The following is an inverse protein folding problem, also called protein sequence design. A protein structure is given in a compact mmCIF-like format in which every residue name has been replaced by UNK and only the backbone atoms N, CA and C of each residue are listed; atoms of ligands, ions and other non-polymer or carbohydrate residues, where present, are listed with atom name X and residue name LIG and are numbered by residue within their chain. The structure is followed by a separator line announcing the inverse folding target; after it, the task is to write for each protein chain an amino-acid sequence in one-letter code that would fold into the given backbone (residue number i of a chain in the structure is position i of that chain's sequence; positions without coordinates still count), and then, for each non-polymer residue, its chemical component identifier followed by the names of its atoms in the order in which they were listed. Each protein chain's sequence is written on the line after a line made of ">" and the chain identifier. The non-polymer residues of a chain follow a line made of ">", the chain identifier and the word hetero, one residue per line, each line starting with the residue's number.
data_IF_559378507815
#
_entry.id   IF_559378507815
#
_cell.length_a   1.000
_cell.length_b   1.000
_cell.length_c   1.000
_cell.angle_alpha   90.00
_cell.angle_beta   90.00
_cell.angle_gamma   90.00
#
_symmetry.space_group_name_H-M   'P 1'
#
loop_
_entity.id
_entity.type
_entity.pdbx_description
1 polymer ?
#
# COMPACT_ATOMS: atom_id res chain seq x y z
N UNK A 1 -50.00 6.36 6.65
CA UNK A 1 -49.92 4.29 6.89
C UNK A 1 -48.45 3.97 6.60
N UNK A 2 -47.85 4.03 8.08
CA UNK A 2 -46.57 4.14 8.11
C UNK A 2 -46.05 2.51 7.87
N UNK A 3 -45.98 2.07 6.82
CA UNK A 3 -45.46 0.74 6.57
C UNK A 3 -43.93 0.56 7.19
N UNK A 4 -44.27 -0.61 7.97
CA UNK A 4 -43.25 -0.84 9.16
C UNK A 4 -42.01 -2.12 8.22
N UNK A 5 -41.49 -1.51 7.81
CA UNK A 5 -40.40 -2.35 7.00
C UNK A 5 -39.91 -3.90 7.58
N UNK A 6 -39.41 -3.07 8.99
CA UNK A 6 -39.04 -4.42 9.68
C UNK A 6 -39.63 -5.72 9.72
N UNK A 7 -41.21 -5.15 9.82
CA UNK A 7 -42.75 -6.43 9.84
C UNK A 7 -42.65 -6.65 8.31
N UNK A 8 -42.29 -6.06 7.14
CA UNK A 8 -42.29 -6.80 5.78
C UNK A 8 -41.05 -7.91 5.50
N UNK A 9 -39.76 -7.62 5.86
CA UNK A 9 -38.60 -8.37 6.13
C UNK A 9 -38.77 -9.05 6.93
N UNK A 10 -39.51 -9.52 8.28
CA UNK A 10 -39.73 -10.75 9.00
C UNK A 10 -40.81 -11.72 8.57
N UNK A 11 -41.58 -11.34 7.70
CA UNK A 11 -42.66 -12.07 7.12
C UNK A 11 -41.95 -12.46 6.10
N UNK A 12 -41.43 -11.85 5.10
CA UNK A 12 -40.69 -12.68 3.78
C UNK A 12 -39.61 -13.98 4.41
N UNK A 13 -38.90 -13.80 5.66
CA UNK A 13 -37.71 -14.70 6.10
C UNK A 13 -38.61 -15.90 6.74
N UNK A 14 -39.97 -15.68 7.32
CA UNK A 14 -40.69 -16.67 7.92
C UNK A 14 -41.45 -17.64 6.94
N UNK A 15 -41.65 -17.12 5.60
CA UNK A 15 -42.11 -17.70 4.58
C UNK A 15 -40.83 -18.49 3.81
N UNK A 16 -39.60 -18.39 3.73
CA UNK A 16 -38.72 -18.73 2.78
C UNK A 16 -38.24 -20.22 3.30
N UNK A 17 -38.66 -20.45 4.89
CA UNK A 17 -38.63 -22.12 4.98
C UNK A 17 -37.27 -22.87 5.18
N UNK A 18 -36.04 -21.97 4.96
CA UNK A 18 -34.65 -22.60 5.23
C UNK A 18 -33.79 -22.32 6.70
N UNK A 19 -34.03 -23.37 7.83
CA UNK A 19 -32.97 -23.60 9.34
C UNK A 19 -31.98 -23.34 8.25
N UNK A 20 -31.39 -22.05 8.05
CA UNK A 20 -29.84 -22.22 7.90
C UNK A 20 -29.76 -22.42 9.82
N UNK A 21 -28.61 -23.70 9.81
CA UNK A 21 -28.16 -23.99 10.78
C UNK A 21 -26.70 -23.77 10.79
N UNK A 22 -25.50 -22.66 11.01
CA UNK A 22 -24.46 -22.45 10.93
C UNK A 22 -23.69 -23.27 11.19
N UNK A 23 -23.12 -23.30 10.05
CA UNK A 23 -21.85 -23.99 9.88
C UNK A 23 -21.13 -24.38 11.24
N UNK A 24 -20.31 -24.90 11.51
CA UNK A 24 -19.25 -25.19 12.92
C UNK A 24 -18.00 -24.17 12.34
N UNK A 25 -17.35 -23.27 12.83
CA UNK A 25 -16.50 -22.34 12.99
C UNK A 25 -15.61 -23.25 13.16
N UNK A 26 -14.30 -23.40 11.64
CA UNK A 26 -12.99 -23.26 11.47
C UNK A 26 -12.42 -22.14 11.63
N UNK A 27 -11.28 -21.35 12.42
CA UNK A 27 -10.69 -20.70 12.26
C UNK A 27 -10.01 -20.02 10.94
N UNK A 28 -10.65 -19.82 9.95
CA UNK A 28 -10.43 -19.39 8.64
C UNK A 28 -9.34 -17.70 9.12
N UNK A 29 -8.28 -18.05 8.76
CA UNK A 29 -7.17 -16.69 8.69
C UNK A 29 -7.40 -15.86 7.42
N UNK A 30 -7.24 -14.32 7.84
CA UNK A 30 -6.96 -14.13 7.06
C UNK A 30 -6.21 -13.59 5.67
N UNK A 31 -4.74 -14.55 5.53
CA UNK A 31 -3.91 -15.15 4.84
C UNK A 31 -4.78 -16.39 3.82
N UNK A 32 -5.32 -17.30 4.51
CA UNK A 32 -6.13 -18.41 3.70
C UNK A 32 -6.93 -17.47 2.74
N UNK A 33 -7.98 -16.74 3.68
CA UNK A 33 -8.85 -15.76 2.66
C UNK A 33 -8.10 -15.19 1.40
N UNK A 34 -6.68 -14.63 1.73
CA UNK A 34 -6.19 -14.14 0.53
C UNK A 34 -5.64 -14.91 -0.30
N UNK A 35 -5.34 -16.31 0.19
CA UNK A 35 -4.62 -17.26 -0.91
C UNK A 35 -5.84 -17.94 -1.76
N UNK A 36 -7.09 -17.86 -1.47
CA UNK A 36 -7.82 -18.59 -1.97
C UNK A 36 -8.46 -18.05 -3.04
N UNK A 37 -8.85 -15.73 -2.34
CA UNK A 37 -9.21 -15.16 -3.78
C UNK A 37 -7.99 -15.29 -5.13
N UNK A 38 -6.82 -15.53 -4.93
CA UNK A 38 -6.16 -15.45 -5.50
C UNK A 38 -5.65 -17.14 -6.44
N UNK A 39 -6.31 -18.04 -5.81
CA UNK A 39 -6.51 -19.40 -6.56
C UNK A 39 -7.71 -19.21 -7.67
N UNK A 40 -8.39 -18.13 -7.19
CA UNK A 40 -10.29 -18.26 -7.67
C UNK A 40 -10.24 -17.37 -9.04
N UNK A 41 -8.94 -16.71 -9.20
CA UNK A 41 -8.87 -15.51 -10.12
C UNK A 41 -7.52 -16.50 -11.31
N UNK A 42 -7.44 -17.60 -11.14
CA UNK A 42 -6.72 -18.03 -12.18
C UNK A 42 -7.03 -18.61 -13.38
N UNK A 43 -6.67 -18.13 -14.26
CA UNK A 43 -7.39 -18.56 -15.65
C UNK A 43 -6.75 -19.88 -16.54
N UNK A 44 -6.72 -20.80 -16.52
CA UNK A 44 -6.25 -21.63 -17.78
C UNK A 44 -5.52 -21.14 -18.74
N UNK A 45 -3.98 -21.80 -18.99
CA UNK A 45 -3.74 -21.14 -19.92
C UNK A 45 -3.99 -21.08 -21.46
N UNK A 46 -4.35 -19.96 -22.22
CA UNK A 46 -4.40 -19.98 -24.10
C UNK A 46 -3.53 -19.26 -24.26
N UNK A 47 -2.44 -19.88 -24.97
CA UNK A 47 -1.46 -19.66 -26.14
C UNK A 47 -1.51 -18.45 -26.64
N UNK A 48 -1.35 -17.31 -26.29
CA UNK A 48 -0.93 -15.90 -27.39
C UNK A 48 0.03 -15.78 -28.26
N UNK A 49 -0.43 -15.51 -29.34
CA UNK A 49 -0.09 -15.16 -30.62
C UNK A 49 0.51 -14.07 -31.02
N UNK A 50 1.83 -13.61 -30.86
CA UNK A 50 2.57 -12.62 -31.16
C UNK A 50 2.02 -11.57 -32.84
N UNK A 51 1.59 -10.35 -32.15
CA UNK A 51 1.22 -9.71 -33.65
C UNK A 51 2.13 -8.65 -33.71
N UNK A 52 2.34 -8.24 -34.73
CA UNK A 52 3.30 -6.84 -34.69
C UNK A 52 2.69 -5.70 -34.89
N UNK A 53 3.47 -4.58 -34.13
CA UNK A 53 3.13 -3.27 -33.23
C UNK A 53 3.45 -2.38 -34.48
N UNK A 54 2.15 -1.71 -35.31
CA UNK A 54 2.06 -0.39 -35.27
C UNK A 54 1.71 0.81 -34.87
N UNK A 55 2.66 1.17 -34.62
CA UNK A 55 2.61 2.44 -33.22
C UNK A 55 2.27 3.89 -33.69
N UNK A 56 0.81 3.81 -34.03
CA UNK A 56 0.20 5.39 -34.63
C UNK A 56 0.65 6.82 -33.75
N UNK A 57 1.53 7.37 -33.79
CA UNK A 57 1.89 8.63 -33.14
C UNK A 57 1.04 9.52 -32.96
N UNK A 58 0.28 9.87 -32.09
CA UNK A 58 -0.43 11.34 -32.34
C UNK A 58 0.30 12.34 -32.90
N UNK A 59 0.66 13.22 -33.73
CA UNK A 59 1.27 14.38 -33.37
C UNK A 59 1.43 15.27 -32.38
N UNK A 60 1.92 15.17 -30.84
CA UNK A 60 1.45 16.24 -30.28
C UNK A 60 2.75 17.40 -30.95
N UNK A 61 2.25 18.32 -30.67
CA UNK A 61 2.90 19.66 -30.92
C UNK A 61 4.34 19.60 -30.57
N UNK A 62 5.43 19.87 -31.23
CA UNK A 62 7.37 19.15 -31.15
C UNK A 62 7.82 20.42 -30.02
N UNK A 63 6.99 21.45 -29.71
CA UNK A 63 8.16 22.38 -28.94
C UNK A 63 8.11 21.91 -27.20
N UNK A 64 6.84 21.03 -26.91
CA UNK A 64 7.20 20.46 -25.66
C UNK A 64 7.86 18.71 -25.62
N UNK A 65 9.39 18.89 -25.87
CA UNK A 65 10.33 17.70 -25.13
C UNK A 65 10.37 18.04 -23.49
N UNK A 66 9.05 17.91 -23.36
CA UNK A 66 8.55 17.73 -22.09
C UNK A 66 9.55 17.34 -21.10
N UNK A 67 9.45 18.09 -19.65
CA UNK A 67 9.88 17.99 -18.08
C UNK A 67 9.57 16.27 -18.33
N UNK A 68 8.74 15.70 -18.44
CA UNK A 68 8.49 14.28 -18.46
C UNK A 68 9.64 13.24 -18.35
N UNK A 69 10.33 13.69 -19.50
CA UNK A 69 11.54 13.00 -20.13
C UNK A 69 12.62 13.13 -19.60
N UNK A 70 12.89 14.46 -18.68
CA UNK A 70 14.19 15.29 -18.18
C UNK A 70 14.74 14.11 -17.23
N UNK A 71 16.09 14.07 -17.38
CA UNK A 71 16.48 13.39 -15.80
C UNK A 71 15.78 14.20 -14.55
N UNK A 72 15.62 13.10 -13.54
CA UNK A 72 15.31 13.83 -12.17
C UNK A 72 16.51 14.57 -11.58
N UNK A 73 15.83 15.26 -11.27
CA UNK A 73 17.48 16.44 -9.79
C UNK A 73 17.21 15.69 -8.85
N UNK A 74 18.15 16.40 -7.60
CA UNK A 74 17.95 16.25 -6.60
C UNK A 74 17.25 16.96 -5.36
N UNK A 75 16.57 17.81 -6.43
CA UNK A 75 15.64 18.50 -5.82
C UNK A 75 14.61 17.68 -5.39
N UNK A 76 14.10 17.51 -6.68
CA UNK A 76 13.00 16.78 -6.98
C UNK A 76 12.63 15.45 -6.34
N UNK A 77 13.77 14.75 -6.00
CA UNK A 77 13.95 13.51 -5.34
C UNK A 77 13.92 13.75 -3.77
N UNK A 78 14.47 14.82 -3.53
CA UNK A 78 14.07 15.14 -1.80
C UNK A 78 13.27 15.69 -1.63
N UNK A 79 12.30 16.23 -2.34
CA UNK A 79 11.24 16.94 -2.76
C UNK A 79 10.27 15.79 -2.67
N UNK A 80 9.98 14.80 -3.69
CA UNK A 80 9.27 13.56 -3.41
C UNK A 80 9.28 12.66 -2.53
N UNK A 81 10.65 12.53 -1.70
CA UNK A 81 10.93 11.83 -0.26
C UNK A 81 10.56 12.14 0.93
N UNK A 82 10.49 13.76 0.79
CA UNK A 82 9.32 14.40 2.24
C UNK A 82 8.27 14.05 1.93
N UNK A 83 7.07 14.05 0.66
CA UNK A 83 6.00 13.83 0.46
C UNK A 83 5.60 12.66 0.85
N UNK A 84 6.39 11.39 1.10
CA UNK A 84 6.24 10.15 1.45
C UNK A 84 5.63 10.11 2.65
N UNK A 85 5.04 9.30 3.46
CA UNK A 85 4.81 8.89 4.75
C UNK A 85 5.27 7.99 4.88
N UNK A 86 5.86 8.24 6.29
CA UNK A 86 6.45 7.16 7.54
C UNK A 86 5.56 6.23 7.78
N UNK A 87 5.90 5.38 8.83
CA UNK A 87 4.99 4.04 9.58
C UNK A 87 4.31 3.30 8.50
N UNK A 88 4.78 3.20 7.21
CA UNK A 88 3.99 1.98 6.58
C UNK A 88 4.74 0.72 6.12
N UNK A 89 4.01 -0.28 6.15
CA UNK A 89 4.38 -1.50 5.94
C UNK A 89 5.09 -1.47 4.72
N UNK A 90 6.59 -2.32 4.66
CA UNK A 90 7.50 -2.39 3.01
C UNK A 90 6.69 -3.22 2.43
N UNK A 91 7.03 -3.39 1.10
CA UNK A 91 6.90 -4.10 -0.06
C UNK A 91 7.81 -5.37 0.00
N UNK A 92 7.48 -5.99 -0.97
CA UNK A 92 8.64 -7.69 -0.80
C UNK A 92 10.40 -7.63 -0.94
N UNK A 93 10.23 -6.04 -0.82
CA UNK A 93 11.68 -5.33 -0.82
C UNK A 93 12.04 -5.27 0.12
N UNK A 94 11.15 -5.32 1.32
CA UNK A 94 11.42 -5.25 2.73
C UNK A 94 12.25 -3.82 3.09
N UNK A 95 12.31 -2.72 2.05
CA UNK A 95 12.58 -1.61 2.18
C UNK A 95 11.60 -0.67 2.96
N UNK A 96 12.01 0.01 4.12
CA UNK A 96 10.89 0.98 4.50
C UNK A 96 11.23 2.40 4.40
N UNK A 97 10.56 3.08 4.21
CA UNK A 97 10.70 4.63 3.86
C UNK A 97 11.32 5.34 4.95
N UNK A 98 11.43 4.98 6.03
CA UNK A 98 12.25 5.58 6.78
C UNK A 98 13.86 5.26 6.86
N UNK A 99 13.89 3.86 6.23
CA UNK A 99 16.00 3.44 5.87
C UNK A 99 16.14 4.97 4.60
N UNK A 100 15.14 4.82 3.61
CA UNK A 100 15.60 5.77 2.51
C UNK A 100 15.47 7.28 3.06
N UNK A 101 14.75 7.45 4.14
CA UNK A 101 14.84 8.73 4.39
C UNK A 101 16.34 9.14 5.21
N UNK A 102 16.35 8.14 6.01
CA UNK A 102 17.73 8.09 6.76
C UNK A 102 19.27 8.18 6.11
N UNK A 103 19.12 8.03 4.72
CA UNK A 103 20.38 7.37 3.96
C UNK A 103 20.99 8.71 4.20
N UNK A 104 22.36 8.70 3.75
CA UNK A 104 23.16 9.60 3.38
C UNK A 104 23.16 10.03 2.28
N UNK A 105 24.26 10.99 1.60
CA UNK A 105 23.78 11.98 0.43
C UNK A 105 24.22 11.09 -0.69
N UNK A 106 25.37 10.09 -0.16
CA UNK A 106 25.49 9.06 -1.26
C UNK A 106 24.90 8.29 -1.69
N UNK A 107 24.34 7.62 -0.68
CA UNK A 107 23.27 6.35 -0.99
C UNK A 107 21.77 7.11 -1.19
N UNK A 108 21.74 8.33 -1.21
CA UNK A 108 20.66 9.03 -1.83
C UNK A 108 20.78 9.31 -3.09
N UNK A 109 21.63 9.65 -3.60
CA UNK A 109 22.38 10.32 -5.23
C UNK A 109 22.63 8.56 -5.40
N UNK A 110 22.87 7.76 -4.73
CA UNK A 110 22.84 6.00 -6.22
C UNK A 110 20.99 5.78 -6.31
N UNK A 111 20.16 5.92 -5.49
CA UNK A 111 18.68 5.86 -5.71
C UNK A 111 18.12 6.99 -6.90
N UNK A 112 18.69 7.84 -7.04
CA UNK A 112 18.62 9.11 -7.91
C UNK A 112 19.30 8.53 -9.67
N UNK A 113 20.38 8.19 -9.56
CA UNK A 113 21.30 7.58 -10.83
C UNK A 113 20.13 6.29 -10.75
N UNK A 114 19.59 5.54 -10.20
CA UNK A 114 19.01 4.44 -10.36
C UNK A 114 17.55 4.90 -10.90
N UNK A 115 16.98 5.86 -10.31
CA UNK A 115 15.74 6.09 -11.44
C UNK A 115 15.79 6.70 -12.20
N UNK A 116 17.10 7.57 -12.75
CA UNK A 116 17.49 8.28 -13.97
C UNK A 116 17.28 6.98 -14.87
N UNK A 117 18.48 6.11 -14.34
CA UNK A 117 18.92 4.76 -15.53
C UNK A 117 16.70 3.98 -16.08
N UNK A 118 16.47 3.85 -14.54
CA UNK A 118 15.63 3.78 -15.34
C UNK A 118 13.76 4.72 -16.22
N UNK A 119 14.02 5.64 -15.98
CA UNK A 119 13.42 6.11 -16.51
C UNK A 119 14.34 6.85 -18.03
N UNK A 120 15.58 6.48 -18.44
CA UNK A 120 16.07 6.62 -19.95
C UNK A 120 16.33 4.99 -20.37
N UNK A 121 15.98 3.97 -20.00
CA UNK A 121 15.81 2.82 -20.15
C UNK A 121 14.46 2.13 -20.46
N UNK A 122 13.74 2.94 -19.55
CA UNK A 122 12.10 2.34 -19.84
C UNK A 122 12.21 0.60 -19.05
N UNK A 123 12.66 0.49 -18.23
CA UNK A 123 13.29 -0.67 -17.54
C UNK A 123 13.26 -0.59 -15.77
N UNK A 124 12.42 -1.02 -15.60
CA UNK A 124 12.46 -1.29 -13.82
C UNK A 124 12.63 -2.88 -13.21
N UNK A 125 13.03 -2.65 -12.26
CA UNK A 125 13.56 -3.79 -11.16
C UNK A 125 12.47 -4.66 -11.67
N UNK A 126 12.80 -5.87 -11.44
CA UNK A 126 11.90 -6.96 -11.57
C UNK A 126 11.20 -7.14 -10.46
N UNK A 127 11.60 -6.55 -9.10
CA UNK A 127 10.36 -6.69 -7.89
C UNK A 127 9.92 -5.92 -7.86
N UNK A 128 9.87 -4.92 -8.14
CA UNK A 128 8.62 -3.90 -8.36
C UNK A 128 7.40 -3.94 -9.00
N UNK A 129 7.56 -5.29 -9.87
CA UNK A 129 6.41 -5.67 -10.39
C UNK A 129 5.73 -6.86 -9.64
N UNK A 130 6.39 -7.31 -8.71
CA UNK A 130 5.89 -7.79 -7.37
C UNK A 130 4.71 -7.26 -6.31
N UNK A 131 4.33 -7.89 -5.62
CA UNK A 131 3.17 -7.37 -4.71
C UNK A 131 2.98 -8.25 -3.62
N UNK A 132 2.92 -7.96 -2.39
CA UNK A 132 2.22 -8.71 -1.16
C UNK A 132 0.73 -8.08 -1.13
N UNK A 133 0.07 -9.40 -1.22
CA UNK A 133 -1.59 -9.04 -0.85
C UNK A 133 -1.89 -9.68 0.55
N UNK A 134 -2.76 -8.69 1.06
CA UNK A 134 -3.41 -8.82 2.58
C UNK A 134 -4.68 -8.44 2.27
N UNK A 135 -6.01 -9.38 2.27
CA UNK A 135 -6.92 -8.85 2.38
C UNK A 135 -7.15 -8.53 3.86
N UNK A 136 -8.30 -7.22 3.97
CA UNK A 136 -8.58 -6.71 5.88
C UNK A 136 -10.03 -6.77 5.52
N UNK A 137 -10.49 -7.24 6.19
CA UNK A 137 -11.74 -7.13 6.40
C UNK A 137 -12.60 -6.00 6.70
N UNK A 138 -14.08 -5.26 6.28
CA UNK A 138 -14.53 -4.38 5.86
C UNK A 138 -14.85 -4.22 7.31
N UNK A 139 -15.42 -2.88 8.32
CA UNK A 139 -16.01 -3.35 9.83
C UNK A 139 -17.38 -3.45 9.56
N UNK A 140 -17.73 -4.32 10.64
CA UNK A 140 -19.01 -5.08 10.92
C UNK A 140 -19.70 -5.60 9.50
N UNK A 141 -18.65 -6.16 9.14
CA UNK A 141 -19.12 -7.36 7.68
C UNK A 141 -18.48 -8.77 8.25
N UNK A 142 -19.63 -9.92 7.82
CA UNK A 142 -19.30 -10.91 8.03
C UNK A 142 -17.96 -11.87 7.58
N UNK A 143 -16.96 -12.27 8.76
CA UNK A 143 -15.72 -12.92 8.00
C UNK A 143 -15.87 -14.17 7.39
N UNK A 144 -16.76 -14.45 7.11
CA UNK A 144 -17.53 -16.16 6.57
C UNK A 144 -17.51 -16.02 5.09
N UNK A 145 -17.32 -14.30 4.26
CA UNK A 145 -18.33 -13.62 3.14
C UNK A 145 -16.27 -13.42 2.99
N UNK A 146 -15.94 -13.79 1.50
CA UNK A 146 -15.28 -12.72 0.58
C UNK A 146 -15.43 -11.31 0.11
N UNK A 147 -16.63 -11.11 -0.26
CA UNK A 147 -17.33 -9.73 -0.36
C UNK A 147 -17.13 -8.94 0.57
N UNK A 148 -16.53 -9.68 2.20
CA UNK A 148 -16.55 -8.73 3.11
C UNK A 148 -15.34 -7.86 3.47
N UNK A 149 -14.08 -8.67 2.69
CA UNK A 149 -12.26 -8.35 2.54
C UNK A 149 -12.09 -7.33 1.26
N UNK A 150 -11.38 -6.65 1.59
CA UNK A 150 -10.55 -5.48 0.67
C UNK A 150 -9.38 -6.47 0.54
N UNK A 151 -8.61 -6.41 -0.66
CA UNK A 151 -7.57 -6.81 -0.91
C UNK A 151 -6.27 -5.51 -1.12
N UNK A 152 -5.32 -5.42 -0.30
CA UNK A 152 -4.56 -4.54 -0.39
C UNK A 152 -3.28 -4.96 -0.55
N UNK A 153 -2.58 -4.26 -1.46
CA UNK A 153 -1.69 -4.42 -2.41
C UNK A 153 -0.21 -4.10 -1.77
N UNK A 154 0.83 -4.29 -0.98
CA UNK A 154 1.84 -3.94 -0.95
C UNK A 154 2.81 -4.01 -1.76
N UNK A 155 3.28 -2.67 -2.68
CA UNK A 155 4.48 -3.09 -3.64
C UNK A 155 5.38 -2.20 -2.38
N UNK A 156 6.33 -2.51 -3.59
CA UNK A 156 7.96 -2.18 -2.74
C UNK A 156 7.93 -0.25 -2.61
N UNK A 157 8.53 0.19 -1.53
CA UNK A 157 8.76 1.27 -1.20
C UNK A 157 9.52 1.98 -2.08
N UNK A 158 10.13 1.88 -2.67
CA UNK A 158 11.24 2.51 -3.92
C UNK A 158 10.17 2.42 -4.58
N UNK A 159 9.62 1.61 -4.93
CA UNK A 159 9.03 2.04 -6.56
C UNK A 159 7.89 3.08 -6.47
N UNK A 160 7.05 2.94 -5.06
CA UNK A 160 5.98 4.52 -4.85
C UNK A 160 6.82 5.47 -4.90
N UNK A 161 8.25 5.80 -4.14
CA UNK A 161 8.98 6.85 -4.64
C UNK A 161 9.18 6.91 -5.85
N UNK A 162 9.47 6.28 -6.35
CA UNK A 162 10.11 6.60 -8.26
C UNK A 162 7.87 7.08 -8.75
N UNK A 163 7.37 6.12 -8.28
CA UNK A 163 6.11 6.22 -8.72
C UNK A 163 5.22 8.19 -8.42
N UNK A 164 6.06 8.37 -7.30
CA UNK A 164 5.61 9.59 -6.54
C UNK A 164 6.41 11.08 -7.67
N UNK A 165 7.55 10.62 -8.08
CA UNK A 165 8.56 11.63 -8.69
C UNK A 165 7.64 11.54 -10.03
N UNK A 166 7.11 10.51 -10.92
CA UNK A 166 6.66 10.85 -12.31
C UNK A 166 5.25 11.29 -11.84
N UNK A 167 4.71 11.22 -10.70
CA UNK A 167 3.32 12.27 -10.40
C UNK A 167 3.16 13.41 -10.31
N UNK A 168 4.57 13.85 -9.77
CA UNK A 168 4.99 15.23 -9.56
C UNK A 168 4.81 16.07 -10.94
N UNK A 169 5.29 15.56 -11.92
CA UNK A 169 5.26 15.77 -13.31
C UNK A 169 4.56 15.69 -14.11
N UNK A 170 3.89 14.65 -13.80
CA UNK A 170 2.53 14.18 -14.73
C UNK A 170 1.11 15.41 -13.79
N UNK A 171 1.15 15.48 -12.80
CA UNK A 171 -0.31 15.68 -11.92
C UNK A 171 -0.41 17.23 -12.69
N UNK A 172 0.03 18.21 -12.97
CA UNK A 172 0.43 19.41 -13.36
C UNK A 172 -0.49 19.98 -15.15
N UNK A 173 -0.28 18.73 -15.99
CA UNK A 173 -0.11 18.85 -17.28
C UNK A 173 -1.47 17.85 -17.40
N UNK A 174 -2.35 16.90 -16.34
CA UNK A 174 -3.73 16.35 -16.71
C UNK A 174 -4.37 17.44 -16.22
N UNK A 175 -4.42 17.93 -14.87
CA UNK A 175 -4.80 18.78 -14.27
C UNK A 175 -5.86 19.93 -14.60
N UNK A 176 -4.65 20.19 -15.88
CA UNK A 176 -5.23 21.52 -16.43
C UNK A 176 -6.25 21.01 -17.68
N UNK A 177 -6.39 19.50 -18.25
CA UNK A 177 -6.82 18.89 -19.15
C UNK A 177 -8.42 18.26 -18.87
N UNK A 178 -8.32 18.24 -17.29
CA UNK A 178 -9.75 17.51 -16.83
C UNK A 178 -11.07 18.51 -16.25
N UNK A 179 -11.96 17.71 -16.47
CA UNK A 179 -13.49 18.34 -16.67
C UNK A 179 -13.08 19.26 -14.83
N UNK A 180 -14.11 20.55 -14.74
CA UNK A 180 -13.82 20.99 -13.62
C UNK A 180 -14.70 20.23 -12.50
N UNK A 181 -15.51 19.28 -12.66
CA UNK A 181 -16.64 18.14 -11.85
C UNK A 181 -16.17 17.09 -10.99
N UNK A 182 -14.71 17.08 -12.15
CA UNK A 182 -13.89 15.55 -11.50
C UNK A 182 -13.02 16.51 -10.30
N UNK A 183 -13.42 15.59 -9.36
CA UNK A 183 -12.83 15.80 -7.76
C UNK A 183 -12.17 14.55 -7.30
N UNK A 184 -12.64 13.16 -7.48
CA UNK A 184 -11.60 12.31 -7.28
C UNK A 184 -10.35 12.44 -7.61
N UNK A 185 -10.00 11.64 -6.00
CA UNK A 185 -7.75 12.54 -6.47
C UNK A 185 -7.38 13.54 -6.68
N UNK A 186 -8.14 14.55 -7.06
CA UNK A 186 -7.89 16.37 -6.96
C UNK A 186 -7.07 16.76 -5.99
N UNK A 187 -5.81 17.73 -6.03
CA UNK A 187 -5.32 18.53 -4.74
C UNK A 187 -7.05 19.51 -4.77
N UNK A 188 -6.98 20.23 -3.76
CA UNK A 188 -8.45 20.63 -3.41
C UNK A 188 -9.47 20.82 -3.72
N UNK A 189 -9.82 19.42 -4.19
CA UNK A 189 -11.15 18.95 -3.90
C UNK A 189 -11.45 17.72 -3.22
N UNK A 190 -12.83 17.43 -2.59
CA UNK A 190 -13.27 17.24 -1.69
C UNK A 190 -14.39 16.58 -1.46
N UNK A 191 -14.99 15.37 -1.10
CA UNK A 191 -16.45 14.35 -1.18
C UNK A 191 -17.72 15.78 -1.17
N UNK A 192 -17.06 15.91 0.56
CA UNK A 192 -17.93 17.62 0.60
C UNK A 192 -18.19 18.77 -0.24
N UNK A 193 -17.12 19.21 -0.59
CA UNK A 193 -17.25 20.15 -1.64
C UNK A 193 -18.34 19.50 -3.11
N UNK A 194 -18.17 18.29 -3.43
CA UNK A 194 -18.92 17.46 -4.44
C UNK A 194 -20.58 17.70 -3.88
N UNK A 195 -20.52 17.31 -2.53
CA UNK A 195 -22.25 17.16 -2.10
C UNK A 195 -22.44 18.69 -2.21
N UNK A 196 -21.84 19.35 -1.70
CA UNK A 196 -22.14 20.67 -1.70
C UNK A 196 -22.77 21.35 -2.98
N UNK A 197 -22.39 21.25 -4.24
CA UNK A 197 -22.79 20.96 -5.63
C UNK A 197 -23.75 20.58 -5.99
N UNK A 198 -23.92 19.24 -5.58
CA UNK A 198 -25.20 18.91 -6.19
C UNK A 198 -26.52 19.24 -5.29
N UNK A 199 -26.22 19.52 -4.00
CA UNK A 199 -27.32 19.79 -3.15
C UNK A 199 -27.55 21.47 -3.42
N UNK A 200 -26.73 22.13 -4.32
CA UNK A 200 -26.57 23.47 -4.78
C UNK A 200 -27.59 23.13 -6.08
N UNK A 201 -27.44 22.55 -6.67
CA UNK A 201 -27.97 21.79 -8.04
C UNK A 201 -29.16 21.76 -7.48
N UNK A 202 -29.73 21.02 -6.73
CA UNK A 202 -31.06 20.39 -6.70
C UNK A 202 -31.82 21.75 -5.83
N UNK A 203 -31.36 22.49 -4.83
CA UNK A 203 -32.10 23.78 -4.69
C UNK A 203 -32.12 24.64 -5.62
N UNK A 204 -31.31 25.40 -6.76
CA UNK A 204 -31.12 25.92 -8.15
C UNK A 204 -32.68 25.72 -8.95
N UNK A 205 -32.82 24.14 -8.87
CA UNK A 205 -33.95 23.25 -9.54
C UNK A 205 -35.10 23.68 -8.74
N UNK A 206 -35.04 23.67 -7.72
CA UNK A 206 -36.36 23.85 -7.00
C UNK A 206 -37.00 25.08 -6.84
N UNK A 207 -35.89 25.97 -6.89
CA UNK A 207 -36.66 27.62 -7.40
C UNK A 207 -36.53 28.08 -8.66
N UNK A 208 -36.33 27.17 -9.12
CA UNK A 208 -36.80 27.64 -11.02
C UNK A 208 -38.09 26.47 -10.96
N UNK A 209 -38.46 25.90 -10.22
CA UNK A 209 -39.63 25.20 -10.67
C UNK A 209 -39.51 24.13 -11.73
N UNK A 210 -38.16 23.55 -11.21
CA UNK A 210 -38.02 22.53 -12.45
C UNK A 210 -38.17 20.93 -11.81
N UNK A 211 -38.43 19.61 -12.23
CA UNK A 211 -38.05 18.67 -11.30
C UNK A 211 -36.74 18.19 -11.87
N UNK A 212 -35.37 17.89 -10.75
CA UNK A 212 -34.31 17.39 -10.67
C UNK A 212 -34.64 16.23 -10.21
N UNK A 213 -33.56 15.22 -11.33
CA UNK A 213 -33.46 13.93 -10.83
C UNK A 213 -31.82 13.90 -10.71
N UNK A 214 -31.74 12.81 -10.26
CA UNK A 214 -29.97 12.37 -10.02
C UNK A 214 -29.88 10.68 -10.76
N UNK A 215 -29.04 10.32 -11.55
CA UNK A 215 -28.30 9.21 -11.78
C UNK A 215 -26.98 8.40 -10.94
N UNK A 216 -27.02 7.75 -10.18
CA UNK A 216 -25.82 7.18 -9.61
C UNK A 216 -25.50 6.43 -10.10
N UNK A 217 -24.34 6.44 -10.64
CA UNK A 217 -23.68 5.64 -12.02
C UNK A 217 -22.28 5.07 -11.14
N UNK A 218 -22.42 3.54 -10.88
CA UNK A 218 -21.13 3.38 -10.45
C UNK A 218 -20.35 2.08 -11.44
N UNK A 219 -19.61 2.38 -11.51
CA UNK A 219 -18.62 1.58 -12.74
C UNK A 219 -18.17 0.62 -11.74
N UNK A 220 -18.85 -0.52 -11.33
CA UNK A 220 -17.95 -1.43 -11.26
C UNK A 220 -16.97 -2.14 -12.39
N UNK A 221 -15.85 -2.82 -11.92
CA UNK A 221 -15.03 -3.19 -12.60
C UNK A 221 -15.37 -4.17 -13.79
N UNK A 222 -15.90 -4.27 -14.92
CA UNK A 222 -16.87 -5.14 -15.50
C UNK A 222 -15.86 -4.80 -16.98
N UNK A 223 -14.94 -5.71 -16.97
CA UNK A 223 -14.08 -6.02 -18.02
C UNK A 223 -15.04 -7.33 -18.97
N UNK A 224 -15.77 -7.74 -18.35
CA UNK A 224 -16.37 -8.88 -18.75
C UNK A 224 -17.63 -8.40 -19.17
N UNK A 225 -18.53 -7.78 -18.72
CA UNK A 225 -19.91 -7.27 -19.48
C UNK A 225 -19.94 -6.19 -20.44
N UNK A 226 -19.10 -5.63 -20.42
CA UNK A 226 -18.65 -4.39 -21.08
C UNK A 226 -17.98 -4.89 -22.55
N UNK A 227 -17.44 -5.68 -22.79
CA UNK A 227 -16.57 -6.40 -23.87
C UNK A 227 -17.84 -7.53 -24.09
N UNK A 228 -18.84 -8.07 -23.89
CA UNK A 228 -20.09 -8.64 -24.30
C UNK A 228 -20.63 -7.98 -25.06
N UNK A 229 -20.98 -6.57 -24.63
CA UNK A 229 -22.18 -5.63 -25.22
C UNK A 229 -21.80 -5.14 -26.46
N UNK A 230 -20.26 -4.60 -26.41
CA UNK A 230 -19.09 -4.32 -27.60
C UNK A 230 -19.56 -5.06 -29.01
N UNK A 231 -19.35 -6.12 -28.31
CA UNK A 231 -19.27 -7.57 -29.67
C UNK A 231 -21.15 -8.17 -29.74
N UNK A 232 -21.86 -7.53 -29.08
CA UNK A 232 -23.34 -8.24 -29.10
C UNK A 232 -24.33 -7.03 -29.37
N UNK A 233 -24.66 -5.94 -28.84
CA UNK A 233 -25.37 -5.38 -28.56
C UNK A 233 -25.80 -4.03 -29.78
N UNK A 234 -26.00 -4.22 -31.25
CA UNK A 234 -26.13 -3.35 -32.12
C UNK A 234 -26.08 -2.13 -31.50
N UNK A 235 -26.91 -1.40 -30.10
CA UNK A 235 -27.17 -0.25 -30.01
C UNK A 235 -25.77 0.52 -29.43
N UNK A 236 -24.81 -0.18 -29.06
CA UNK A 236 -23.57 0.02 -28.46
C UNK A 236 -22.67 1.37 -29.81
N UNK A 237 -22.72 2.32 -28.70
CA UNK A 237 -21.62 3.25 -29.39
C UNK A 237 -20.58 2.61 -30.34
N UNK A 238 -20.11 1.33 -30.20
CA UNK A 238 -18.47 0.85 -30.83
C UNK A 238 -18.75 -0.31 -30.88
N UNK A 239 -19.74 -1.01 -31.41
CA UNK A 239 -20.59 -1.84 -32.07
C UNK A 239 -19.41 -2.30 -33.24
N UNK A 240 -18.82 -3.73 -32.98
CA UNK A 240 -18.05 -3.43 -34.72
C UNK A 240 -16.58 -3.12 -34.59
N UNK A 241 -16.59 -2.03 -33.57
CA UNK A 241 -15.20 -1.02 -33.89
C UNK A 241 -14.24 -1.72 -33.39
N UNK A 242 -13.65 -2.35 -33.84
CA UNK A 242 -11.93 -2.90 -33.52
C UNK A 242 -11.38 -1.67 -32.95
N UNK A 243 -11.02 -1.53 -31.66
CA UNK A 243 -10.11 -0.79 -31.13
C UNK A 243 -8.70 -0.86 -31.31
N UNK A 244 -8.37 0.26 -32.18
CA UNK A 244 -6.78 0.42 -31.84
C UNK A 244 -6.42 -0.12 -30.79
N UNK A 245 -5.29 -1.62 -30.78
CA UNK A 245 -5.27 -1.56 -29.41
C UNK A 245 -3.27 -0.99 -28.85
N UNK A 246 -3.63 -0.03 -27.91
CA UNK A 246 -2.52 0.09 -27.08
C UNK A 246 -3.40 1.44 -26.14
N UNK A 247 -3.64 0.95 -25.06
CA UNK A 247 -3.24 1.58 -23.50
C UNK A 247 -2.19 0.60 -23.32
N UNK A 248 -0.78 1.20 -22.48
CA UNK A 248 -0.16 0.41 -22.11
C UNK A 248 -0.53 -0.29 -20.93
N UNK A 249 -0.38 -1.75 -21.37
CA UNK A 249 -1.12 -2.81 -19.93
C UNK A 249 0.01 -2.76 -18.65
N UNK A 250 0.30 -1.75 -18.26
CA UNK A 250 0.81 -2.20 -16.84
C UNK A 250 -0.05 -3.58 -16.25
N UNK A 251 1.15 -3.91 -15.77
CA UNK A 251 0.06 -5.51 -14.89
C UNK A 251 -0.24 -6.60 -15.98
N UNK A 252 0.14 -7.18 -16.64
CA UNK A 252 0.33 -8.72 -16.41
C UNK A 252 0.14 -9.22 -15.23
N UNK A 253 -1.81 -9.79 -15.22
CA UNK A 253 -1.73 -10.22 -13.83
C UNK A 253 -0.34 -10.85 -12.98
N UNK A 254 -0.20 -10.22 -11.83
CA UNK A 254 0.53 -10.70 -11.11
C UNK A 254 0.42 -12.24 -10.23
N UNK A 255 -0.84 -12.54 -10.66
CA UNK A 255 -0.99 -14.11 -10.42
C UNK A 255 -0.46 -15.41 -11.57
N UNK A 256 0.30 -14.85 -12.59
CA UNK A 256 1.30 -15.79 -13.50
C UNK A 256 2.11 -15.74 -12.65
N UNK A 257 2.98 -15.02 -11.65
CA UNK A 257 4.74 -14.72 -11.32
C UNK A 257 4.62 -15.10 -9.79
N UNK A 258 3.21 -15.29 -9.10
CA UNK A 258 3.42 -15.80 -7.44
C UNK A 258 3.26 -16.86 -7.76
N UNK A 259 4.65 -17.96 -6.78
CA UNK A 259 4.40 -19.32 -5.97
C UNK A 259 3.92 -18.98 -4.94
N UNK A 260 3.34 -19.98 -4.12
CA UNK A 260 3.45 -20.36 -2.35
C UNK A 260 4.58 -20.28 -1.75
N UNK A 261 5.19 -19.84 -0.98
CA UNK A 261 6.33 -20.28 0.21
C UNK A 261 5.89 -20.90 0.87
N UNK A 262 7.32 -22.28 0.08
CA UNK A 262 6.94 -23.72 1.42
C UNK A 262 7.42 -23.28 2.85
N UNK A 263 8.25 -22.22 3.04
CA UNK A 263 8.77 -21.60 4.22
C UNK A 263 8.13 -20.90 5.03
N UNK A 264 9.64 -20.43 5.76
CA UNK A 264 9.05 -19.04 6.71
C UNK A 264 9.45 -17.74 5.48
N UNK A 265 8.58 -16.69 5.49
CA UNK A 265 9.09 -15.51 4.69
C UNK A 265 10.03 -15.05 4.58
N UNK A 266 10.89 -14.81 5.88
CA UNK A 266 12.41 -14.81 6.16
C UNK A 266 13.04 -15.81 5.83
N UNK A 267 12.85 -17.14 5.73
CA UNK A 267 13.86 -17.77 5.28
C UNK A 267 13.74 -17.93 3.64
N UNK A 268 12.51 -17.79 2.92
CA UNK A 268 12.33 -17.96 1.67
C UNK A 268 13.25 -16.73 1.38
N UNK A 269 12.94 -15.28 1.86
CA UNK A 269 14.21 -14.21 1.70
C UNK A 269 15.51 -14.55 1.54
N UNK A 270 16.02 -14.64 2.95
CA UNK A 270 17.68 -14.74 3.12
C UNK A 270 18.11 -15.77 2.03
N UNK A 271 17.08 -17.08 1.42
CA UNK A 271 17.93 -17.83 0.43
C UNK A 271 17.47 -17.45 -0.70
N UNK A 272 16.69 -16.42 -1.37
CA UNK A 272 16.71 -15.94 -2.42
C UNK A 272 17.65 -14.69 -2.52
N UNK A 273 17.79 -14.03 -1.19
CA UNK A 273 18.71 -13.03 -1.59
C UNK A 273 20.14 -13.64 -1.50
N UNK A 274 20.71 -14.87 -0.68
CA UNK A 274 22.04 -15.61 -1.21
C UNK A 274 22.05 -16.09 -2.64
N UNK A 275 21.20 -16.71 -2.54
CA UNK A 275 20.93 -17.29 -4.12
C UNK A 275 21.61 -16.04 -5.39
N UNK A 276 20.52 -14.59 -5.11
CA UNK A 276 20.95 -13.61 -5.97
C UNK A 276 22.73 -12.93 -5.58
N UNK A 277 22.94 -12.91 -4.61
CA UNK A 277 24.26 -12.97 -4.02
C UNK A 277 25.39 -13.58 -5.14
N UNK A 278 25.37 -14.59 -4.45
CA UNK A 278 26.14 -15.65 -5.38
C UNK A 278 25.98 -16.04 -6.80
N UNK A 279 25.11 -15.57 -7.47
CA UNK A 279 25.09 -15.00 -8.59
C UNK A 279 25.64 -13.80 -9.20
N UNK A 280 26.19 -12.39 -8.51
CA UNK A 280 26.49 -11.83 -8.79
C UNK A 280 27.94 -11.47 -9.14
N UNK A 281 28.99 -12.65 -8.57
CA UNK A 281 30.04 -13.06 -8.99
C UNK A 281 31.31 -11.58 -8.61
N UNK A 282 32.10 -11.20 -9.24
CA UNK A 282 32.63 -10.47 -9.18
C UNK A 282 33.02 -9.02 -8.52
N UNK A 283 30.85 -8.73 -8.68
CA UNK A 283 30.95 -7.72 -7.97
C UNK A 283 30.03 -7.88 -6.54
N UNK A 284 29.35 -9.21 -6.26
CA UNK A 284 29.29 -9.34 -4.68
C UNK A 284 30.73 -9.84 -4.00
N UNK A 285 32.24 -9.58 -4.46
CA UNK A 285 33.37 -9.84 -4.17
C UNK A 285 33.63 -8.05 -3.75
N UNK A 286 33.45 -6.91 -4.61
CA UNK A 286 33.81 -5.83 -4.27
C UNK A 286 32.99 -5.56 -3.09
N UNK A 287 31.59 -5.86 -2.90
CA UNK A 287 30.71 -5.15 -1.89
C UNK A 287 31.46 -6.29 -0.51
N UNK A 288 31.71 -7.25 -0.80
CA UNK A 288 32.16 -8.16 0.59
C UNK A 288 33.65 -7.21 1.23
N UNK A 289 34.27 -6.79 0.17
CA UNK A 289 35.32 -6.02 0.53
C UNK A 289 35.39 -4.82 1.34
N UNK A 290 34.10 -3.89 0.79
CA UNK A 290 33.34 -2.99 1.76
C UNK A 290 32.77 -3.23 3.02
N UNK A 291 32.96 -4.53 3.37
CA UNK A 291 32.02 -5.13 4.62
C UNK A 291 30.91 -5.63 4.69
N UNK A 292 30.03 -5.12 3.04
CA UNK A 292 28.17 -5.35 3.30
C UNK A 292 28.80 -7.18 2.50
N UNK A 293 28.31 -7.67 3.68
CA UNK A 293 27.92 -9.48 3.77
C UNK A 293 25.46 -9.58 3.87
N UNK A 294 26.00 -10.65 3.59
CA UNK A 294 24.28 -10.74 3.13
C UNK A 294 24.59 -11.30 4.68
N UNK A 295 23.85 -10.92 5.63
CA UNK A 295 23.58 -11.27 7.07
C UNK A 295 22.20 -10.59 6.97
N UNK A 296 21.23 -11.63 7.40
CA UNK A 296 19.86 -10.82 7.87
C UNK A 296 19.75 -11.58 9.44
N UNK A 297 20.83 -10.93 10.09
CA UNK A 297 20.88 -11.08 11.38
C UNK A 297 19.66 -10.26 11.88
N UNK A 298 18.82 -11.04 12.74
CA UNK A 298 18.35 -10.06 13.55
C UNK A 298 18.79 -9.30 14.87
N UNK A 299 18.48 -8.33 14.84
CA UNK A 299 19.19 -7.22 15.50
C UNK A 299 19.49 -8.16 16.69
N UNK A 300 20.53 -7.47 17.47
CA UNK A 300 21.08 -8.22 19.11
C UNK A 300 20.13 -8.15 20.16
N UNK A 301 19.94 -9.75 20.19
CA UNK A 301 18.82 -9.81 21.34
C UNK A 301 17.67 -10.61 20.97
N UNK A 302 17.70 -10.98 19.69
CA UNK A 302 16.47 -11.53 19.17
C UNK A 302 16.38 -12.75 19.88
N UNK A 303 17.23 -13.51 20.41
CA UNK A 303 16.80 -14.77 21.37
C UNK A 303 16.18 -14.03 22.68
N UNK A 304 15.76 -13.02 22.91
CA UNK A 304 14.64 -12.84 24.23
C UNK A 304 13.21 -13.03 24.16
N UNK A 305 12.62 -13.29 25.12
CA UNK A 305 11.54 -13.58 25.04
C UNK A 305 10.42 -12.19 24.12
N UNK A 306 9.61 -12.81 23.21
CA UNK A 306 9.29 -11.67 22.61
C UNK A 306 8.86 -10.56 23.09
N UNK A 307 8.31 -10.13 24.19
CA UNK A 307 7.64 -9.02 25.39
C UNK A 307 8.88 -7.86 25.28
N UNK A 308 9.84 -8.82 25.49
CA UNK A 308 11.39 -8.20 25.69
C UNK A 308 11.77 -7.47 24.61
N UNK A 309 12.28 -7.94 23.22
CA UNK A 309 12.76 -8.50 22.17
C UNK A 309 12.38 -6.74 21.84
N UNK A 310 10.32 -6.93 21.28
CA UNK A 310 10.21 -5.83 20.99
C UNK A 310 9.76 -4.63 21.73
N UNK A 311 10.31 -4.90 22.94
CA UNK A 311 10.76 -3.68 24.10
C UNK A 311 12.14 -2.99 23.74
N UNK A 312 12.99 -3.51 23.49
CA UNK A 312 14.26 -3.57 23.25
C UNK A 312 14.43 -2.34 21.96
N UNK A 313 13.44 -3.41 20.22
CA UNK A 313 13.33 -2.82 19.47
C UNK A 313 12.92 -1.08 19.52
N UNK A 314 11.54 -1.06 19.99
CA UNK A 314 11.04 0.26 20.28
C UNK A 314 12.02 1.37 21.00
N UNK A 315 12.85 1.32 22.09
CA UNK A 315 13.59 1.95 22.71
C UNK A 315 14.70 2.54 21.79
N UNK A 316 15.29 1.00 21.04
CA UNK A 316 16.73 1.56 19.99
C UNK A 316 15.70 2.75 18.92
N UNK A 317 14.48 2.64 18.67
CA UNK A 317 14.02 3.41 17.28
C UNK A 317 13.54 4.50 18.01
N UNK A 318 13.12 4.78 19.59
CA UNK A 318 12.51 5.81 20.09
C UNK A 318 11.41 5.73 19.35
N UNK A 319 10.69 4.84 19.16
CA UNK A 319 9.44 4.58 18.49
C UNK A 319 8.77 3.80 19.03
N UNK A 320 7.66 3.84 20.14
CA UNK A 320 6.48 3.10 20.50
C UNK A 320 5.66 3.61 20.93
N UNK A 321 4.32 2.67 21.63
CA UNK A 321 3.29 2.91 22.23
C UNK A 321 3.34 3.27 23.64
N UNK A 322 4.24 4.46 23.70
CA UNK A 322 3.90 5.57 25.11
C UNK A 322 2.71 5.90 25.40
N UNK A 323 2.28 6.20 26.53
CA UNK A 323 1.16 6.72 27.09
C UNK A 323 0.95 7.85 25.74
N UNK A 324 1.82 9.20 25.97
CA UNK A 324 1.64 10.09 24.93
C UNK A 324 0.86 9.72 23.88
N UNK A 325 1.77 9.19 23.13
CA UNK A 325 1.37 8.62 22.06
C UNK A 325 -0.23 7.89 22.08
N UNK A 326 -0.46 6.95 23.11
CA UNK A 326 -2.18 6.49 22.91
C UNK A 326 -3.01 7.83 23.32
N UNK A 327 -2.53 8.71 24.41
CA UNK A 327 -3.59 9.50 24.39
C UNK A 327 -3.96 10.84 23.28
N UNK A 328 -2.78 10.89 22.26
CA UNK A 328 -2.91 11.40 21.02
C UNK A 328 -3.97 10.35 19.92
N UNK A 329 -4.05 9.67 20.44
CA UNK A 329 -4.73 8.23 19.39
C UNK A 329 -5.95 8.19 19.97
N UNK A 330 -6.44 9.05 21.26
CA UNK A 330 -7.70 8.49 22.46
C UNK A 330 -7.70 7.19 22.51
N UNK A 331 -6.61 6.97 23.06
CA UNK A 331 -6.95 5.47 23.89
C UNK A 331 -6.88 5.38 24.97
N UNK A 332 -5.88 6.47 25.73
CA UNK A 332 -5.97 6.75 26.68
C UNK A 332 -6.26 7.87 27.40
N UNK A 333 -6.47 8.46 28.45
CA UNK A 333 -6.98 9.73 29.41
C UNK A 333 -5.71 10.58 29.36
N UNK A 334 -4.70 9.91 30.19
CA UNK A 334 -3.56 10.15 30.67
C UNK A 334 -2.15 9.88 30.08
N UNK A 335 -1.32 10.64 29.94
CA UNK A 335 0.40 10.55 29.64
C UNK A 335 1.32 10.39 30.64
N UNK A 336 1.08 10.77 31.56
CA UNK A 336 1.80 10.68 32.74
C UNK A 336 2.52 9.33 33.32
N UNK A 337 3.61 9.38 33.55
CA UNK A 337 4.56 8.30 33.77
C UNK A 337 4.55 8.06 35.29
N UNK A 338 5.07 6.78 35.79
CA UNK A 338 5.31 6.65 37.32
C UNK A 338 5.74 7.99 38.32
N UNK A 339 6.90 8.34 37.38
CA UNK A 339 7.56 9.40 38.61
C UNK A 339 7.09 11.30 37.60
N UNK A 340 5.62 10.98 37.55
CA UNK A 340 5.07 12.41 37.37
C UNK A 340 4.89 13.22 35.67
N UNK A 341 6.42 12.88 35.06
CA UNK A 341 6.50 13.29 33.78
C UNK A 341 5.70 12.93 32.50
N UNK A 342 5.56 13.64 31.72
CA UNK A 342 4.76 12.90 30.27
C UNK A 342 5.82 11.78 29.83
N UNK A 343 5.21 10.46 29.70
CA UNK A 343 5.79 8.91 28.87
C UNK A 343 5.61 9.40 27.82
N UNK A 344 6.76 9.81 27.38
CA UNK A 344 7.20 9.72 25.87
C UNK A 344 8.53 9.10 25.81
N UNK A 345 8.87 8.66 24.27
CA UNK A 345 9.77 7.67 24.11
C UNK A 345 11.37 8.72 24.54
N UNK A 346 11.11 9.84 23.85
CA UNK A 346 12.73 10.29 25.20
C UNK A 346 12.82 9.99 26.92
N UNK A 347 11.33 9.91 27.31
CA UNK A 347 11.35 10.23 28.40
C UNK A 347 12.09 8.75 29.36
N UNK A 348 11.59 7.38 28.24
CA UNK A 348 11.44 6.47 29.07
C UNK A 348 13.03 5.84 28.95
N UNK A 349 13.81 6.94 28.61
CA UNK A 349 15.36 6.50 28.53
C UNK A 349 15.68 7.21 29.24
N UNK A 350 15.12 8.30 30.05
CA UNK A 350 15.52 9.75 31.01
C UNK A 350 14.93 9.06 32.61
N UNK A 351 14.00 7.70 32.28
CA UNK A 351 13.34 8.00 33.66
C UNK A 351 13.70 7.53 35.30
N UNK A 352 13.59 8.60 36.12
CA UNK A 352 14.78 8.41 37.39
C UNK A 352 13.88 7.01 38.44
N UNK A 353 12.47 6.87 37.66
CA UNK A 353 11.99 5.32 38.51
C UNK A 353 12.14 4.08 37.66
N UNK A 354 12.95 4.11 36.36
CA UNK A 354 13.53 3.14 36.02
C UNK A 354 15.22 2.55 35.80
N UNK A 355 15.66 1.72 35.95
CA UNK A 355 16.81 1.41 35.43
C UNK A 355 17.35 1.75 34.19
N UNK A 356 18.48 2.40 34.48
CA UNK A 356 19.07 3.28 33.58
C UNK A 356 20.12 2.66 32.26
N UNK A 357 19.73 2.80 31.13
CA UNK A 357 20.71 2.60 30.16
C UNK A 357 20.89 3.70 29.11
N UNK A 358 22.15 3.40 28.43
CA UNK A 358 22.29 4.37 27.59
C UNK A 358 21.91 3.92 26.02
N UNK A 359 22.01 4.58 25.07
CA UNK A 359 21.86 4.51 23.50
C UNK A 359 22.88 3.30 22.83
N UNK A 360 23.95 3.50 23.24
CA UNK A 360 25.07 2.42 23.39
C UNK A 360 25.06 0.58 24.02
N UNK A 361 24.65 1.11 25.02
CA UNK A 361 24.14 0.23 25.94
C UNK A 361 22.25 -0.94 24.92
N UNK A 362 21.92 0.13 24.82
CA UNK A 362 20.82 -0.65 23.62
C UNK A 362 21.31 -1.03 22.22
N UNK A 363 22.47 -0.84 21.58
CA UNK A 363 23.07 -0.97 20.69
C UNK A 363 23.31 -3.22 20.87
N UNK A 364 24.01 -3.54 21.74
CA UNK A 364 23.91 -4.31 22.22
C UNK A 364 23.35 -4.80 23.34
N UNK A 365 22.78 -6.03 23.78
CA UNK A 365 21.48 -6.56 24.82
C UNK A 365 21.96 -6.26 25.95
N UNK A 366 22.55 -5.51 26.52
CA UNK A 366 24.00 -5.86 27.72
C UNK A 366 22.30 -5.80 28.96
N UNK A 367 22.88 -6.60 30.30
CA UNK A 367 22.54 -6.45 31.02
C UNK A 367 21.52 -5.48 31.76
N UNK A 368 22.32 -4.25 31.70
CA UNK A 368 21.20 -2.67 31.71
C UNK A 368 20.23 -2.61 30.85
N UNK A 369 20.59 -2.82 28.89
CA UNK A 369 19.22 -2.59 28.39
C UNK A 369 17.89 -3.60 28.65
N UNK A 370 18.40 -4.87 29.08
CA UNK A 370 17.87 -6.32 29.08
C UNK A 370 16.84 -5.72 30.65
N UNK A 371 17.09 -5.20 31.88
CA UNK A 371 16.79 -4.82 32.68
C UNK A 371 15.63 -3.50 32.42
N UNK A 372 16.27 -2.71 31.70
CA UNK A 372 15.42 -1.49 31.00
C UNK A 372 14.29 -2.06 30.31
N UNK A 373 14.16 -3.12 29.11
CA UNK A 373 13.31 -3.68 28.66
C UNK A 373 12.32 -4.17 29.20
N UNK A 374 12.78 -5.14 30.43
CA UNK A 374 11.84 -5.68 31.37
C UNK A 374 10.79 -5.03 31.69
N UNK A 375 11.58 -3.45 32.29
CA UNK A 375 10.76 -3.25 32.90
C UNK A 375 9.46 -2.18 32.26
N UNK A 376 9.67 -2.06 31.03
CA UNK A 376 9.17 -1.66 29.86
C UNK A 376 7.85 -1.95 29.15
N UNK A 377 8.05 -3.77 29.10
CA UNK A 377 7.56 -4.70 28.48
C UNK A 377 6.34 -4.61 28.27
N UNK A 378 5.66 -4.08 29.57
CA UNK A 378 3.90 -4.18 29.85
C UNK A 378 3.28 -2.62 29.33
N UNK A 379 4.00 -1.73 29.91
CA UNK A 379 3.69 -0.15 29.31
C UNK A 379 3.80 0.55 28.02
N UNK A 380 4.62 -0.45 26.88
CA UNK A 380 4.83 0.01 25.64
C UNK A 380 4.96 -0.88 24.47
#
# INVERSE_FOLDING_TARGET
>A
MTQNSKKAWSTIRKLNGDKITPPSVSDITPNQVGSQLVANGRRAETRRAKGEHHSTVIPGNQQNMSILTKPFTSEEFEAGLNTMKLGKAAGPDDILMEMITHLGPVAKQWFLNMYNTCLLTQRIPSIWRKAIITALLKPGKDPNLSKSYRPISLLCTTYKLFERLLLSRLSPQIDAELIKDQAGFRPGKSCTGQLLNLTQHIEDGYQKKLITGTAFVDLTVITKAERTKQAIDNRHLLHEHSAVRKRLGSRSSFLDTSEALETTPTDARTTEWQKQWNSLGSQAAQWKERGITPDECLATGHDQPWAVWKTLNRLRVGEGRCKASMKKWNITTSDACACGEPQTMEHLMNCTQAPQCTGDDLAEPTAAALACANHWKDEI
#
